data_IF_118171611467
#
_entry.id   IF_118171611467
#
_cell.length_a   1.000
_cell.length_b   1.000
_cell.length_c   1.000
_cell.angle_alpha   90.00
_cell.angle_beta   90.00
_cell.angle_gamma   90.00
#
_symmetry.space_group_name_H-M   'P 1'
#
loop_
_entity.id
_entity.type
_entity.pdbx_description
1 polymer ?
#
# COMPACT_ATOMS: atom_id res chain seq x y z
N UNK A 1 55.48 -0.85 -2.74
CA UNK A 1 54.44 -0.41 -1.77
C UNK A 1 53.77 -1.89 -1.67
N UNK A 2 53.64 -2.63 0.02
CA UNK A 2 53.44 -4.04 -0.45
C UNK A 2 51.92 -4.16 -0.08
N UNK A 3 51.29 -4.80 -1.04
CA UNK A 3 49.78 -5.07 -0.90
C UNK A 3 49.38 -5.77 0.13
N UNK A 4 50.33 -6.19 1.61
CA UNK A 4 49.55 -6.60 2.54
C UNK A 4 49.10 -5.16 3.32
N UNK A 5 49.72 -3.84 3.04
CA UNK A 5 49.53 -2.55 3.63
C UNK A 5 47.73 -1.97 2.80
N UNK A 6 47.61 -2.14 2.35
CA UNK A 6 46.04 -1.89 1.39
C UNK A 6 45.45 -2.55 1.90
N UNK A 7 45.31 -4.04 2.46
CA UNK A 7 44.25 -4.50 3.24
C UNK A 7 44.21 -4.35 4.50
N UNK A 8 44.82 -3.52 5.07
CA UNK A 8 44.78 -2.83 6.55
C UNK A 8 43.99 -1.95 6.24
N UNK A 9 44.11 -1.03 5.23
CA UNK A 9 43.92 0.14 5.77
C UNK A 9 41.78 0.05 5.41
N UNK A 10 41.36 -0.74 4.53
CA UNK A 10 40.42 -1.18 3.90
C UNK A 10 39.34 -1.54 5.46
N UNK A 11 39.96 -2.30 6.45
CA UNK A 11 39.26 -2.68 7.12
C UNK A 11 39.03 -2.00 8.81
N UNK A 12 40.36 -0.89 8.39
CA UNK A 12 39.94 0.05 9.46
C UNK A 12 38.72 1.17 9.01
N UNK A 13 38.68 1.67 8.22
CA UNK A 13 37.08 1.82 7.51
C UNK A 13 35.49 1.61 8.30
N UNK A 14 35.73 0.19 8.12
CA UNK A 14 34.83 0.09 8.34
C UNK A 14 33.56 -0.35 9.81
N UNK A 15 35.15 0.02 10.98
CA UNK A 15 34.73 0.35 12.57
C UNK A 15 34.20 1.42 13.31
N UNK A 16 33.51 2.54 12.00
CA UNK A 16 33.06 3.64 12.29
C UNK A 16 31.57 3.62 12.37
N UNK A 17 31.05 3.03 11.37
CA UNK A 17 29.63 2.68 11.19
C UNK A 17 29.12 1.62 11.99
N UNK A 18 28.27 1.55 13.15
CA UNK A 18 27.76 0.66 13.71
C UNK A 18 26.76 -0.13 12.61
N UNK A 19 27.42 -0.99 12.17
CA UNK A 19 27.35 -2.32 11.34
C UNK A 19 26.53 -3.48 12.16
N UNK A 20 25.52 -3.61 12.46
CA UNK A 20 24.61 -5.27 12.43
C UNK A 20 25.40 -5.83 11.04
N UNK A 21 26.40 -6.65 11.66
CA UNK A 21 27.13 -7.51 10.54
C UNK A 21 25.96 -8.83 10.78
N UNK A 22 25.07 -8.99 10.15
CA UNK A 22 24.10 -10.08 9.69
C UNK A 22 24.76 -10.48 8.80
N UNK A 23 25.21 -11.91 9.33
CA UNK A 23 26.37 -12.95 8.87
C UNK A 23 26.06 -12.97 7.04
N UNK A 24 25.75 -13.06 6.23
CA UNK A 24 25.63 -13.06 4.90
C UNK A 24 25.83 -14.61 4.70
N UNK A 25 24.82 -15.36 4.38
CA UNK A 25 25.52 -16.96 4.07
C UNK A 25 26.33 -16.79 2.52
N UNK A 26 27.23 -17.96 2.54
CA UNK A 26 28.14 -17.58 1.89
C UNK A 26 27.25 -18.69 0.45
N UNK A 27 26.62 -18.75 0.06
CA UNK A 27 26.36 -19.29 -1.38
C UNK A 27 27.41 -19.72 -2.03
N UNK A 28 27.12 -20.83 -3.06
CA UNK A 28 28.55 -21.41 -3.87
C UNK A 28 28.30 -20.61 -4.83
N UNK A 29 29.75 -19.95 -5.66
CA UNK A 29 30.31 -19.61 -6.53
C UNK A 29 29.02 -19.15 -7.82
N UNK A 30 27.94 -19.89 -7.71
CA UNK A 30 27.75 -19.97 -9.26
C UNK A 30 26.32 -19.30 -8.90
N UNK A 31 25.73 -18.70 -7.67
CA UNK A 31 24.61 -18.70 -7.44
C UNK A 31 23.93 -16.37 -7.36
N UNK A 32 23.36 -16.33 -8.32
CA UNK A 32 23.21 -14.62 -8.81
C UNK A 32 22.32 -14.25 -7.29
N UNK A 33 22.81 -13.30 -6.48
CA UNK A 33 22.39 -12.35 -5.60
C UNK A 33 20.98 -11.51 -5.76
N UNK A 34 20.16 -11.33 -5.68
CA UNK A 34 19.43 -10.50 -6.03
C UNK A 34 18.46 -9.30 -4.50
N UNK A 35 18.44 -7.94 -4.38
CA UNK A 35 17.59 -7.77 -3.31
C UNK A 35 16.70 -7.02 -3.84
N UNK A 36 15.27 -7.15 -2.74
CA UNK A 36 14.53 -7.09 -2.71
C UNK A 36 14.20 -6.00 -1.76
N UNK A 37 13.68 -4.15 -1.89
CA UNK A 37 13.14 -3.95 -0.73
C UNK A 37 11.95 -3.63 -0.36
N UNK A 38 11.37 -3.11 1.19
CA UNK A 38 10.25 -3.50 1.36
C UNK A 38 10.15 -2.53 2.23
N UNK A 39 8.46 -2.01 2.72
CA UNK A 39 8.61 -0.93 3.94
C UNK A 39 7.73 -1.76 4.88
N UNK A 40 7.64 -3.35 5.31
CA UNK A 40 7.46 -4.19 6.39
C UNK A 40 8.77 -4.64 7.07
N UNK A 41 8.23 -5.26 8.25
CA UNK A 41 8.83 -6.70 9.19
C UNK A 41 8.19 -7.47 8.38
N UNK A 42 9.15 -8.76 7.76
CA UNK A 42 8.69 -9.44 7.07
C UNK A 42 8.74 -10.95 8.29
N UNK A 43 8.81 -10.72 9.14
CA UNK A 43 9.19 -11.78 10.64
C UNK A 43 8.00 -11.04 11.46
N UNK A 44 7.06 -9.83 11.10
CA UNK A 44 6.08 -9.86 11.69
C UNK A 44 4.81 -11.06 11.69
N UNK A 45 4.32 -12.03 12.44
CA UNK A 45 3.81 -13.13 12.56
C UNK A 45 1.71 -12.36 12.40
N UNK A 46 1.54 -11.20 13.32
CA UNK A 46 0.60 -10.59 12.86
C UNK A 46 0.36 -9.95 12.12
N UNK A 47 1.31 -9.71 10.75
CA UNK A 47 0.81 -8.94 9.64
C UNK A 47 1.22 -9.85 8.50
N UNK A 48 -0.25 -10.11 7.99
CA UNK A 48 -1.03 -11.39 6.81
C UNK A 48 -0.66 -10.50 5.46
N UNK A 49 0.08 -9.09 5.55
CA UNK A 49 0.43 -8.82 4.09
C UNK A 49 1.49 -8.96 3.91
N UNK A 50 2.56 -9.09 4.88
CA UNK A 50 4.16 -9.31 5.63
C UNK A 50 4.31 -10.90 5.24
N UNK A 51 3.17 -11.56 5.79
CA UNK A 51 3.21 -13.02 5.92
C UNK A 51 3.18 -13.19 3.71
N UNK A 52 2.01 -12.79 4.07
CA UNK A 52 2.22 -13.12 2.16
C UNK A 52 3.29 -12.86 0.77
N UNK A 53 4.24 -11.70 1.40
CA UNK A 53 5.82 -11.30 0.80
C UNK A 53 6.44 -12.26 0.88
N UNK A 54 6.56 -12.91 2.81
CA UNK A 54 7.28 -13.39 3.01
C UNK A 54 7.10 -14.70 1.95
N UNK A 55 6.08 -15.38 2.04
CA UNK A 55 5.89 -16.60 1.01
C UNK A 55 5.88 -16.69 -0.29
N UNK A 56 6.46 -15.15 -1.10
CA UNK A 56 6.57 -15.04 -1.84
C UNK A 56 8.17 -15.44 -1.97
N UNK A 57 8.65 -14.53 -1.58
CA UNK A 57 10.65 -14.96 -0.80
C UNK A 57 10.57 -15.92 -0.67
N UNK A 58 10.18 -16.58 0.51
CA UNK A 58 10.76 -18.61 0.68
C UNK A 58 10.72 -18.98 -0.91
N UNK A 59 9.00 -18.82 -1.59
CA UNK A 59 8.76 -19.75 -2.62
C UNK A 59 9.79 -19.71 -3.61
N UNK A 60 10.08 -18.27 -3.87
CA UNK A 60 11.39 -17.91 -4.73
C UNK A 60 12.49 -18.69 -4.35
N UNK A 61 13.08 -18.80 -3.19
CA UNK A 61 14.33 -18.92 -3.03
C UNK A 61 14.37 -20.48 -2.48
N UNK A 62 12.80 -20.83 -2.71
CA UNK A 62 13.06 -22.79 -3.09
C UNK A 62 13.27 -22.85 -4.35
N UNK A 63 12.41 -22.50 -5.30
CA UNK A 63 12.17 -23.04 -6.41
C UNK A 63 13.66 -22.40 -7.22
N UNK A 64 13.63 -21.58 -7.08
CA UNK A 64 14.82 -21.07 -7.82
C UNK A 64 16.29 -21.53 -7.00
N UNK A 65 16.53 -22.69 -6.04
CA UNK A 65 17.42 -23.28 -5.31
C UNK A 65 19.22 -23.15 -6.30
N UNK A 66 19.92 -22.82 -6.27
CA UNK A 66 21.40 -22.56 -6.58
C UNK A 66 21.22 -22.05 -8.21
N UNK A 67 20.15 -21.23 -8.29
CA UNK A 67 20.65 -20.49 -9.70
C UNK A 67 19.92 -18.69 -9.00
N UNK A 68 19.49 -18.32 -8.48
CA UNK A 68 18.90 -17.17 -7.76
C UNK A 68 18.52 -17.35 -6.66
N UNK A 69 19.09 -16.18 -5.62
CA UNK A 69 18.49 -15.99 -4.22
C UNK A 69 18.28 -14.69 -4.02
N UNK A 70 17.19 -14.43 -3.34
CA UNK A 70 16.80 -13.26 -3.10
C UNK A 70 16.76 -12.44 -1.38
N UNK A 71 17.71 -11.33 -0.88
CA UNK A 71 17.43 -11.17 0.21
C UNK A 71 16.88 -9.80 0.35
N UNK A 72 15.68 -9.64 1.13
CA UNK A 72 15.01 -8.80 1.62
C UNK A 72 15.75 -7.29 2.53
N UNK A 73 15.80 -6.28 2.25
CA UNK A 73 15.51 -5.22 2.59
C UNK A 73 14.99 -4.19 3.24
N UNK A 74 14.28 -4.73 4.56
CA UNK A 74 13.31 -4.09 5.31
C UNK A 74 13.57 -2.88 6.11
N UNK A 75 12.53 -2.33 6.34
CA UNK A 75 12.70 -1.14 6.96
C UNK A 75 11.16 -0.76 7.30
N UNK A 76 10.70 -0.01 8.45
CA UNK A 76 9.33 0.94 8.67
C UNK A 76 9.17 1.51 7.36
N UNK A 77 7.78 1.69 7.58
CA UNK A 77 6.97 2.37 6.13
C UNK A 77 7.37 3.93 7.00
N UNK A 78 7.67 4.64 7.49
CA UNK A 78 7.99 6.13 7.57
C UNK A 78 9.61 6.48 7.09
N UNK A 79 10.23 5.40 7.35
CA UNK A 79 11.81 5.46 7.06
C UNK A 79 12.05 4.87 5.99
N UNK A 80 11.63 4.35 4.74
CA UNK A 80 11.31 3.25 3.83
C UNK A 80 11.96 4.58 2.44
N UNK A 81 11.39 5.35 2.37
CA UNK A 81 11.88 6.80 1.11
C UNK A 81 12.87 7.21 1.65
N UNK A 82 13.05 7.68 2.77
CA UNK A 82 14.46 7.76 3.39
C UNK A 82 15.66 7.09 3.03
N UNK A 83 15.42 5.69 3.25
CA UNK A 83 16.46 4.61 3.41
C UNK A 83 17.12 4.77 1.60
N UNK A 84 15.68 4.48 1.00
CA UNK A 84 15.79 4.09 -0.45
C UNK A 84 16.07 4.78 -1.26
N UNK A 85 16.25 6.83 -0.99
CA UNK A 85 17.04 7.51 -1.53
C UNK A 85 18.24 7.53 -1.46
N UNK A 86 18.55 7.36 0.24
CA UNK A 86 20.13 7.14 0.92
C UNK A 86 20.92 6.04 -0.53
N UNK A 87 20.44 4.53 -0.11
CA UNK A 87 20.73 3.68 -1.39
C UNK A 87 20.79 4.08 -2.78
N UNK A 88 20.23 4.90 -3.59
CA UNK A 88 20.00 5.06 -4.92
C UNK A 88 21.67 6.32 -4.79
N UNK A 89 21.09 7.23 -4.10
CA UNK A 89 22.20 8.55 -4.05
C UNK A 89 23.77 7.72 -4.33
N UNK A 90 23.63 6.39 -3.19
CA UNK A 90 24.86 6.25 -3.09
C UNK A 90 25.27 4.53 -3.78
N UNK A 91 24.62 4.75 -5.32
CA UNK A 91 24.46 4.01 -6.32
C UNK A 91 24.39 2.14 -5.64
N UNK A 92 23.89 2.39 -4.77
CA UNK A 92 23.47 0.78 -4.23
C UNK A 92 21.96 0.25 -4.35
N UNK A 93 21.13 0.53 -5.40
CA UNK A 93 19.57 0.70 -5.55
C UNK A 93 19.69 -0.54 -5.46
N UNK A 94 18.79 -0.93 -5.12
CA UNK A 94 17.92 -2.19 -4.67
C UNK A 94 17.69 -3.12 -6.44
N UNK A 95 17.93 -4.21 -6.14
CA UNK A 95 17.39 -4.89 -7.87
C UNK A 95 16.23 -4.63 -7.79
N UNK A 96 15.06 -5.12 -7.28
CA UNK A 96 13.57 -4.82 -7.17
C UNK A 96 13.66 -4.14 -5.46
N UNK A 97 12.84 -3.15 -6.25
CA UNK A 97 12.24 -2.36 -4.90
C UNK A 97 10.66 -2.16 -5.21
N UNK A 98 9.34 -1.89 -3.91
CA UNK A 98 8.41 -1.29 -3.75
C UNK A 98 8.13 0.25 -3.91
N UNK A 99 7.09 0.56 -4.43
CA UNK A 99 6.61 2.18 -4.45
C UNK A 99 5.59 2.03 -4.79
N UNK A 100 5.02 3.10 -4.00
CA UNK A 100 3.35 4.29 -4.83
C UNK A 100 3.62 4.70 -5.80
N UNK A 101 2.05 4.39 -6.83
CA UNK A 101 2.18 5.15 -7.78
C UNK A 101 2.21 6.56 -7.60
N UNK A 102 2.24 7.47 -8.73
CA UNK A 102 2.56 9.32 -8.56
C UNK A 102 3.82 9.73 -8.09
N UNK A 103 3.61 10.64 -7.52
CA UNK A 103 4.68 11.53 -7.00
C UNK A 103 5.95 10.81 -6.36
N UNK A 104 5.42 10.03 -5.48
CA UNK A 104 6.40 9.00 -4.78
C UNK A 104 7.56 7.91 -5.92
N UNK A 105 6.64 7.96 -6.89
CA UNK A 105 7.02 7.17 -8.13
C UNK A 105 8.02 8.29 -9.08
N UNK A 106 7.69 9.11 -9.13
CA UNK A 106 8.30 10.44 -10.01
C UNK A 106 9.79 10.60 -9.44
N UNK A 107 9.66 10.27 -8.39
CA UNK A 107 11.12 10.57 -7.87
C UNK A 107 12.25 9.81 -8.38
N UNK A 108 11.99 8.49 -7.90
CA UNK A 108 12.67 7.57 -8.64
C UNK A 108 12.55 7.66 -10.74
N UNK A 109 11.77 7.49 -11.19
CA UNK A 109 11.73 7.69 -12.50
C UNK A 109 12.28 8.59 -13.21
N UNK A 110 12.21 10.03 -12.19
CA UNK A 110 13.22 11.21 -13.01
C UNK A 110 14.61 11.18 -12.19
N UNK A 111 14.97 10.92 -11.46
CA UNK A 111 16.43 10.36 -10.87
C UNK A 111 17.00 9.07 -11.98
N UNK A 112 16.24 8.44 -12.76
CA UNK A 112 16.80 7.39 -13.77
C UNK A 112 16.72 6.54 -12.52
N UNK A 113 16.36 5.58 -11.25
CA UNK A 113 17.06 4.43 -10.94
C UNK A 113 16.17 3.42 -11.41
N UNK A 114 15.11 3.57 -11.97
CA UNK A 114 13.93 2.78 -12.38
C UNK A 114 13.90 1.99 -13.94
N UNK A 115 13.69 0.88 -14.37
CA UNK A 115 13.96 0.01 -15.66
C UNK A 115 12.96 0.61 -16.77
N UNK A 116 13.52 0.92 -17.81
CA UNK A 116 12.43 0.71 -18.94
C UNK A 116 12.08 -0.73 -18.69
N UNK A 117 10.75 -1.43 -19.15
CA UNK A 117 10.00 -2.26 -19.02
C UNK A 117 9.56 -2.97 -19.77
N UNK A 118 9.25 -2.01 -20.78
CA UNK A 118 8.07 -2.00 -22.12
C UNK A 118 8.61 -3.10 -23.18
N UNK A 119 9.75 -3.21 -23.20
CA UNK A 119 10.32 -4.16 -24.25
C UNK A 119 10.20 -5.61 -23.65
N UNK A 120 10.50 -5.59 -22.44
CA UNK A 120 10.04 -7.08 -21.19
C UNK A 120 8.67 -7.72 -21.53
N UNK A 121 7.43 -6.53 -20.76
CA UNK A 121 6.63 -7.15 -20.84
C UNK A 121 5.69 -6.86 -22.53
N UNK A 122 6.07 -6.52 -23.38
CA UNK A 122 5.59 -6.27 -24.69
C UNK A 122 5.99 -7.44 -25.82
N UNK A 123 7.64 -7.53 -25.64
CA UNK A 123 7.72 -8.63 -26.40
C UNK A 123 8.00 -9.54 -25.70
N UNK A 124 9.14 -9.70 -24.48
CA UNK A 124 10.03 -10.78 -24.48
C UNK A 124 9.04 -11.80 -23.07
N UNK A 125 7.79 -10.94 -22.62
CA UNK A 125 7.21 -11.67 -21.47
C UNK A 125 5.44 -11.35 -21.81
N UNK A 126 5.31 -11.07 -23.41
CA UNK A 126 4.19 -10.69 -23.60
C UNK A 126 2.51 -11.64 -22.93
N UNK A 127 2.82 -13.37 -22.76
CA UNK A 127 1.72 -13.63 -22.08
C UNK A 127 1.48 -13.28 -20.81
N UNK A 128 3.11 -12.70 -20.11
CA UNK A 128 2.68 -12.32 -18.72
C UNK A 128 2.18 -10.81 -18.67
N UNK A 129 2.50 -9.98 -19.44
CA UNK A 129 1.83 -8.80 -19.58
C UNK A 129 0.45 -8.54 -20.28
N UNK A 130 -0.35 -9.60 -20.86
CA UNK A 130 -1.99 -10.29 -21.15
C UNK A 130 -2.18 -10.36 -20.11
N UNK A 131 -2.25 -10.95 -18.94
CA UNK A 131 -2.37 -12.06 -17.92
C UNK A 131 -2.93 -10.40 -16.79
N UNK A 132 -2.48 -9.35 -17.12
CA UNK A 132 -2.82 -8.24 -16.48
C UNK A 132 -4.63 -7.70 -16.55
N UNK A 133 -5.12 -7.05 -15.92
CA UNK A 133 -6.22 -6.27 -16.30
C UNK A 133 -6.17 -5.05 -16.49
N UNK A 134 -6.88 -4.81 -17.77
CA UNK A 134 -6.99 -3.79 -18.88
C UNK A 134 -6.43 -2.25 -18.02
N UNK A 135 -5.75 -2.13 -18.24
CA UNK A 135 -5.64 -0.06 -18.30
C UNK A 135 -4.83 -0.04 -16.94
N UNK A 136 -4.40 -1.30 -16.30
CA UNK A 136 -3.84 -1.43 -15.01
C UNK A 136 -2.75 -0.63 -15.21
N UNK A 137 -1.77 -0.86 -16.13
CA UNK A 137 -0.44 -0.26 -16.39
C UNK A 137 -0.40 1.48 -16.64
N UNK A 138 -1.52 2.13 -16.80
CA UNK A 138 -1.36 3.54 -17.60
C UNK A 138 -0.95 4.54 -16.46
N UNK A 139 -1.12 3.99 -15.30
CA UNK A 139 -0.01 4.64 -13.98
C UNK A 139 1.40 4.96 -13.80
N UNK A 140 1.77 3.48 -14.76
CA UNK A 140 3.20 3.21 -14.54
C UNK A 140 4.04 3.36 -15.60
N UNK A 141 3.25 4.16 -16.53
CA UNK A 141 3.48 4.93 -18.22
C UNK A 141 4.04 5.51 -18.23
N UNK A 142 5.49 6.28 -18.06
CA UNK A 142 6.11 7.60 -18.67
C UNK A 142 6.34 7.59 -19.53
N UNK A 143 6.29 8.83 -20.59
CA UNK A 143 6.19 9.23 -22.10
C UNK A 143 6.38 7.69 -22.80
N UNK A 144 5.21 6.95 -22.49
CA UNK A 144 5.35 5.78 -23.45
C UNK A 144 5.76 5.02 -22.99
N UNK A 145 6.94 4.49 -21.88
CA UNK A 145 7.43 3.65 -21.14
C UNK A 145 6.52 3.16 -19.85
N UNK A 146 6.98 1.70 -19.63
CA UNK A 146 6.12 1.28 -18.27
C UNK A 146 7.60 0.63 -17.58
N UNK A 147 7.81 1.75 -16.39
CA UNK A 147 8.51 1.55 -16.14
C UNK A 147 8.24 0.93 -14.06
N UNK A 148 7.15 0.13 -13.75
CA UNK A 148 6.53 -0.36 -13.02
C UNK A 148 5.72 -1.74 -13.24
N UNK A 149 6.13 -2.58 -12.92
CA UNK A 149 4.45 -3.46 -12.60
C UNK A 149 4.07 -3.53 -11.09
N UNK A 150 2.74 -3.11 -11.00
CA UNK A 150 1.62 -3.52 -10.56
C UNK A 150 2.06 -4.96 -9.50
N UNK A 151 1.35 -4.94 -8.37
CA UNK A 151 1.26 -6.45 -7.50
C UNK A 151 0.08 -6.41 -6.94
N UNK A 152 -0.83 -5.36 -6.82
CA UNK A 152 -1.96 -4.83 -6.29
C UNK A 152 -2.33 -3.96 -6.60
N UNK A 153 -4.37 -3.73 -6.15
CA UNK A 153 -4.38 -2.68 -6.31
C UNK A 153 -5.31 -2.83 -4.87
N UNK A 154 -5.31 -1.45 -3.73
CA UNK A 154 -6.35 -1.41 -3.01
C UNK A 154 -7.69 -0.21 -3.62
N UNK A 155 -8.81 -0.18 -2.43
CA UNK A 155 -9.65 0.71 -2.45
C UNK A 155 -9.84 1.18 -1.04
N UNK A 156 -10.12 2.46 -1.13
CA UNK A 156 -10.71 3.10 0.40
C UNK A 156 -11.69 3.16 0.73
N UNK A 157 -12.25 2.74 1.88
CA UNK A 157 -13.77 2.94 2.25
C UNK A 157 -13.69 2.79 3.82
N UNK A 158 -15.41 3.36 4.13
CA UNK A 158 -15.48 3.31 5.24
C UNK A 158 -15.61 1.80 6.01
N UNK A 159 -14.90 1.52 7.07
CA UNK A 159 -15.41 0.50 7.99
C UNK A 159 -15.96 1.37 9.18
N UNK A 160 -17.00 -0.08 9.54
CA UNK A 160 -17.83 0.53 10.74
C UNK A 160 -18.36 -1.08 11.96
N UNK A 161 -18.36 -0.39 13.16
CA UNK A 161 -19.15 -1.01 13.97
C UNK A 161 -20.16 -1.15 13.80
N UNK A 162 -20.94 -2.50 13.81
CA UNK A 162 -22.24 -2.66 13.62
C UNK A 162 -23.01 -2.80 14.58
N UNK A 163 -22.36 -3.37 15.88
CA UNK A 163 -22.63 -2.68 16.84
C UNK A 163 -23.00 -2.11 17.97
N UNK A 164 -22.24 -1.03 17.25
CA UNK A 164 -22.27 0.53 17.81
C UNK A 164 -23.19 1.02 17.36
N UNK A 165 -23.35 0.93 15.61
CA UNK A 165 -24.28 1.13 14.62
C UNK A 165 -25.70 1.11 15.57
N UNK A 166 -25.58 -0.25 15.47
CA UNK A 166 -27.18 -0.55 16.11
C UNK A 166 -27.73 -0.05 17.86
N UNK A 167 -26.68 0.06 18.29
CA UNK A 167 -26.49 0.12 19.93
C UNK A 167 -27.32 2.01 19.83
N UNK A 168 -26.12 2.84 18.97
CA UNK A 168 -26.63 4.47 18.37
C UNK A 168 -28.32 4.59 17.73
N UNK A 169 -28.71 3.65 17.27
CA UNK A 169 -29.80 3.71 16.12
C UNK A 169 -29.29 4.15 14.95
N UNK A 170 -28.09 4.09 14.06
CA UNK A 170 -27.91 4.21 13.11
C UNK A 170 -27.60 3.76 11.99
N UNK A 171 -28.18 4.39 10.75
CA UNK A 171 -28.05 3.96 9.40
C UNK A 171 -26.97 3.92 9.03
N UNK A 172 -26.56 2.53 7.96
CA UNK A 172 -25.16 3.46 7.03
C UNK A 172 -25.38 4.59 6.61
N UNK A 173 -24.71 5.87 6.42
CA UNK A 173 -25.04 7.13 6.03
C UNK A 173 -24.51 6.91 4.37
N UNK A 174 -25.54 7.79 3.52
CA UNK A 174 -25.23 7.62 2.28
C UNK A 174 -24.75 9.07 1.21
N UNK A 175 -25.44 9.82 2.06
CA UNK A 175 -25.03 11.70 1.94
C UNK A 175 -23.87 11.69 3.40
N UNK A 176 -23.24 12.86 2.93
CA UNK A 176 -22.41 13.50 4.08
C UNK A 176 -22.87 14.22 5.19
N UNK A 177 -24.44 14.74 4.42
CA UNK A 177 -25.33 15.37 5.54
C UNK A 177 -25.86 13.63 6.72
N UNK A 178 -25.64 13.03 6.07
CA UNK A 178 -25.96 11.46 6.67
C UNK A 178 -25.00 11.43 7.72
N UNK A 179 -23.67 11.47 7.40
CA UNK A 179 -22.39 10.79 7.77
C UNK A 179 -22.23 11.78 9.20
N UNK A 180 -22.44 13.45 8.92
CA UNK A 180 -22.49 13.88 10.01
C UNK A 180 -23.09 13.61 11.18
N UNK A 181 -24.34 13.58 10.52
CA UNK A 181 -26.02 13.23 11.16
C UNK A 181 -25.60 11.52 12.30
N UNK A 182 -25.50 10.79 11.59
CA UNK A 182 -24.54 9.64 11.92
C UNK A 182 -23.54 9.86 13.15
N UNK A 183 -22.83 10.50 12.98
CA UNK A 183 -21.02 11.07 13.89
C UNK A 183 -22.16 11.87 15.17
N UNK A 184 -22.77 12.55 14.63
CA UNK A 184 -23.40 13.18 16.40
C UNK A 184 -24.23 11.90 17.31
N UNK A 185 -25.23 11.52 16.53
CA UNK A 185 -25.85 10.14 16.87
C UNK A 185 -24.57 9.46 18.04
N UNK A 186 -23.45 9.02 17.36
CA UNK A 186 -22.72 7.98 18.14
C UNK A 186 -21.92 8.73 19.18
N UNK A 187 -21.44 10.26 19.07
CA UNK A 187 -21.60 10.45 19.84
C UNK A 187 -22.38 10.93 20.93
N UNK A 188 -23.20 11.38 20.83
CA UNK A 188 -24.32 11.69 21.79
C UNK A 188 -24.41 9.84 22.35
N UNK A 189 -24.78 9.08 22.29
CA UNK A 189 -24.98 7.56 22.62
C UNK A 189 -23.24 7.16 23.53
N UNK A 190 -22.59 8.12 23.35
CA UNK A 190 -21.04 7.57 24.31
C UNK A 190 -19.40 7.70 23.61
N UNK A 191 -20.00 7.29 22.31
CA UNK A 191 -19.02 6.34 21.27
C UNK A 191 -17.94 7.67 20.89
N UNK A 192 -16.97 7.09 20.34
CA UNK A 192 -15.84 8.02 19.43
C UNK A 192 -16.28 7.62 17.83
N UNK A 193 -16.83 8.68 16.60
CA UNK A 193 -17.46 8.25 15.86
C UNK A 193 -16.03 7.87 14.61
N UNK A 194 -15.64 8.39 15.02
CA UNK A 194 -14.48 8.39 13.58
C UNK A 194 -12.70 7.99 14.28
N UNK A 195 -12.05 6.60 14.12
CA UNK A 195 -10.88 6.89 14.27
C UNK A 195 -10.35 7.07 12.99
N UNK A 196 -9.07 8.44 13.26
CA UNK A 196 -8.29 8.73 12.22
C UNK A 196 -7.18 8.98 12.70
N UNK A 197 -5.90 8.79 11.50
CA UNK A 197 -4.68 9.06 11.72
C UNK A 197 -4.54 10.42 11.05
N UNK A 198 -3.79 11.40 11.69
CA UNK A 198 -2.96 12.55 11.17
C UNK A 198 -1.61 12.76 11.20
N UNK A 199 -1.23 12.08 12.59
CA UNK A 199 -0.14 11.67 12.85
C UNK A 199 0.75 10.94 11.49
N UNK A 200 -0.32 10.20 10.62
CA UNK A 200 0.41 9.56 9.30
C UNK A 200 -0.46 10.35 8.47
N UNK A 201 0.23 10.96 7.63
CA UNK A 201 -0.79 12.34 6.49
C UNK A 201 -1.32 11.28 5.62
N UNK A 202 -1.23 10.23 4.92
CA UNK A 202 -1.54 9.59 4.05
C UNK A 202 -3.30 9.27 4.61
N UNK A 203 -3.36 9.20 5.71
CA UNK A 203 -4.59 8.36 6.02
C UNK A 203 -5.67 9.48 6.11
N UNK A 204 -5.42 10.47 6.59
CA UNK A 204 -6.23 12.04 6.47
C UNK A 204 -6.44 12.20 5.15
N UNK A 205 -5.31 12.36 3.84
CA UNK A 205 -5.32 12.62 2.70
C UNK A 205 -6.44 11.81 2.25
N UNK A 206 -6.66 10.19 2.11
CA UNK A 206 -7.82 9.74 2.02
C UNK A 206 -9.12 10.45 2.13
N UNK A 207 -9.30 10.69 3.48
CA UNK A 207 -10.74 11.63 3.97
C UNK A 207 -10.95 12.88 2.94
N UNK A 208 -9.70 13.82 2.85
CA UNK A 208 -9.22 14.63 2.08
C UNK A 208 -9.75 14.78 0.37
N UNK A 209 -9.57 13.30 0.15
CA UNK A 209 -9.32 13.14 -1.18
C UNK A 209 -11.24 12.74 -1.76
N UNK A 210 -11.75 11.83 -0.49
CA UNK A 210 -13.12 11.54 -0.79
C UNK A 210 -13.44 13.20 -0.84
N UNK A 211 -13.38 13.61 -0.29
CA UNK A 211 -14.11 15.03 0.33
C UNK A 211 -13.69 16.12 -0.84
N UNK A 212 -12.55 16.36 -1.89
CA UNK A 212 -12.31 16.96 -3.03
C UNK A 212 -13.12 16.59 -3.94
N UNK A 213 -13.25 14.83 -4.33
CA UNK A 213 -13.78 14.01 -5.41
C UNK A 213 -15.22 14.78 -5.66
N UNK A 214 -15.78 14.10 -4.04
CA UNK A 214 -17.16 14.61 -4.21
C UNK A 214 -17.66 16.02 -4.07
N UNK A 215 -16.87 16.74 -4.18
CA UNK A 215 -16.73 18.76 -3.99
C UNK A 215 -16.67 18.79 -5.68
N UNK A 216 -16.14 17.77 -6.49
CA UNK A 216 -15.76 17.90 -7.64
C UNK A 216 -14.47 18.71 -7.99
N UNK A 217 -13.97 18.78 -6.81
CA UNK A 217 -12.24 19.47 -7.30
C UNK A 217 -11.40 18.63 -8.26
N UNK A 218 -11.12 19.06 -9.53
CA UNK A 218 -10.50 18.31 -10.06
C UNK A 218 -8.86 18.86 -9.61
N UNK A 219 -8.39 17.32 -9.03
CA UNK A 219 -6.64 17.13 -8.79
C UNK A 219 -5.70 17.36 -9.32
N UNK A 220 -6.50 16.45 -10.95
CA UNK A 220 -5.13 16.50 -12.03
C UNK A 220 -5.15 18.09 -12.63
N UNK A 221 -5.97 19.13 -12.70
CA UNK A 221 -6.00 20.35 -12.99
C UNK A 221 -5.35 21.43 -11.67
N UNK A 222 -5.31 20.99 -10.00
CA UNK A 222 -4.45 21.36 -9.68
C UNK A 222 -2.85 21.03 -9.56
N UNK A 223 -2.78 19.62 -9.87
CA UNK A 223 -1.75 19.03 -9.79
C UNK A 223 -0.39 19.66 -11.10
N UNK A 224 -1.20 19.84 -12.22
CA UNK A 224 -0.61 20.77 -13.48
C UNK A 224 -0.62 22.21 -13.36
N UNK A 225 -1.09 23.06 -12.00
CA UNK A 225 -1.13 24.42 -11.59
C UNK A 225 -2.01 25.63 -12.79
N UNK A 226 -3.33 23.99 -12.93
CA UNK A 226 -4.29 25.19 -14.01
C UNK A 226 -5.66 25.37 -13.60
N UNK A 227 -5.50 24.56 -12.38
CA UNK A 227 -6.63 25.17 -11.18
C UNK A 227 -6.07 25.37 -9.71
N UNK A 228 -6.49 25.49 -8.68
CA UNK A 228 -5.76 26.53 -7.62
C UNK A 228 -6.92 25.87 -5.92
N UNK A 229 -6.60 25.78 -4.71
CA UNK A 229 -6.41 24.96 -3.86
C UNK A 229 -8.41 26.05 -3.13
N UNK A 230 -7.38 27.92 -3.66
CA UNK A 230 -8.37 28.97 -3.26
C UNK A 230 -9.71 28.69 -4.07
N UNK A 231 -10.02 27.95 -4.87
CA UNK A 231 -11.37 27.63 -6.11
C UNK A 231 -12.33 27.42 -4.96
N UNK A 232 -13.42 27.49 -4.95
CA UNK A 232 -14.51 27.62 -4.49
C UNK A 232 -14.81 25.86 -3.95
N UNK A 233 -14.59 25.14 -4.61
CA UNK A 233 -15.20 23.17 -4.66
C UNK A 233 -13.90 22.98 -3.35
N UNK A 234 -12.83 23.59 -3.71
CA UNK A 234 -11.58 23.24 -2.85
C UNK A 234 -11.87 24.00 -1.08
N UNK A 235 -12.22 24.77 -1.14
CA UNK A 235 -12.78 25.83 0.15
C UNK A 235 -13.53 24.86 0.88
N UNK A 236 -14.84 24.43 0.06
CA UNK A 236 -15.92 23.84 0.48
C UNK A 236 -15.46 22.35 1.17
N UNK A 237 -14.58 21.58 0.18
CA UNK A 237 -13.99 20.50 0.66
C UNK A 237 -13.41 20.54 2.05
N UNK A 238 -12.02 21.32 2.38
CA UNK A 238 -11.55 21.83 3.71
C UNK A 238 -12.55 21.91 4.37
N UNK A 239 -13.57 23.07 4.44
CA UNK A 239 -14.39 23.21 5.44
C UNK A 239 -15.26 21.51 5.87
N UNK A 240 -15.72 20.66 4.49
CA UNK A 240 -16.31 19.95 5.69
C UNK A 240 -15.39 18.99 6.31
N UNK A 241 -14.11 18.82 5.67
CA UNK A 241 -13.00 17.93 6.01
C UNK A 241 -13.03 18.58 7.74
N UNK A 242 -13.04 19.94 7.92
CA UNK A 242 -12.70 20.39 9.21
C UNK A 242 -13.98 20.23 9.92
N UNK A 243 -15.56 20.36 9.64
CA UNK A 243 -16.81 19.81 10.00
C UNK A 243 -16.20 18.81 10.56
N UNK A 244 -15.92 17.51 9.89
CA UNK A 244 -15.74 16.17 10.27
C UNK A 244 -14.75 15.64 11.46
N UNK A 245 -13.96 16.75 11.20
CA UNK A 245 -12.71 16.31 12.18
C UNK A 245 -13.08 16.35 13.41
N UNK A 246 -14.08 17.33 14.20
CA UNK A 246 -14.57 17.59 14.99
C UNK A 246 -15.13 16.31 16.00
N UNK A 247 -15.34 15.05 15.10
CA UNK A 247 -15.74 13.96 15.58
C UNK A 247 -14.58 12.38 15.09
N UNK A 248 -13.44 12.77 14.85
CA UNK A 248 -12.12 12.31 15.24
C UNK A 248 -12.04 11.91 16.77
N UNK A 249 -11.24 11.26 17.03
CA UNK A 249 -10.54 10.53 18.82
C UNK A 249 -9.91 11.82 18.93
N UNK A 250 -9.50 12.23 19.82
CA UNK A 250 -8.75 13.72 20.53
C UNK A 250 -7.27 13.52 20.45
N UNK A 251 -6.70 12.55 20.14
CA UNK A 251 -5.11 11.85 20.05
C UNK A 251 -5.18 12.19 18.24
N UNK A 252 -6.09 11.94 17.19
CA UNK A 252 -6.11 11.91 15.82
C UNK A 252 -4.88 12.61 15.37
N UNK A 253 -4.20 13.64 15.85
CA UNK A 253 -3.72 14.52 14.99
C UNK A 253 -1.93 13.81 15.10
N UNK A 254 -2.06 13.22 15.92
CA UNK A 254 -0.51 12.03 16.65
C UNK A 254 -0.56 10.94 16.39
N UNK A 255 -1.61 10.35 16.00
CA UNK A 255 -2.06 8.83 16.44
C UNK A 255 -1.05 8.30 14.70
N UNK A 256 -0.58 7.10 14.50
CA UNK A 256 -0.70 6.77 13.80
C UNK A 256 -1.01 5.95 13.08
N UNK A 257 -1.03 5.20 11.67
CA UNK A 257 -1.93 4.69 11.36
C UNK A 257 -2.15 3.32 11.69
N UNK A 258 -1.10 2.70 12.48
CA UNK A 258 -1.31 1.50 13.26
C UNK A 258 -2.42 1.54 14.41
N UNK A 259 -2.22 3.15 15.15
CA UNK A 259 -3.12 2.98 16.58
C UNK A 259 -4.29 3.34 15.89
N UNK A 260 -4.37 4.14 14.89
CA UNK A 260 -5.62 4.54 14.55
C UNK A 260 -6.75 3.30 14.04
N UNK A 261 -6.02 2.62 13.56
CA UNK A 261 -6.83 1.32 13.11
C UNK A 261 -6.65 0.39 13.87
N UNK A 262 -5.85 -0.13 15.15
CA UNK A 262 -5.97 -0.66 16.15
C UNK A 262 -7.27 0.23 17.30
N UNK A 263 -7.40 1.61 17.68
CA UNK A 263 -8.54 1.90 18.18
C UNK A 263 -9.99 1.38 17.66
N UNK A 264 -9.60 1.28 16.14
CA UNK A 264 -11.35 0.84 15.65
C UNK A 264 -11.40 -0.42 15.67
N UNK A 265 -10.46 -1.42 15.81
CA UNK A 265 -10.84 -2.83 15.88
C UNK A 265 -10.72 -3.77 17.15
N UNK A 266 -10.53 -2.96 18.29
CA UNK A 266 -10.54 -2.21 19.70
C UNK A 266 -11.93 -2.66 20.37
N UNK A 267 -12.89 -1.66 19.42
CA UNK A 267 -14.07 -1.16 19.63
C UNK A 267 -13.98 0.30 20.67
N UNK A 268 -12.83 0.91 20.25
CA UNK A 268 -12.96 2.18 20.81
C UNK A 268 -13.18 3.62 20.10
N UNK A 269 -13.43 2.88 18.71
CA UNK A 269 -14.09 3.92 17.43
C UNK A 269 -14.90 3.22 17.00
N UNK A 270 -16.47 4.10 15.92
CA UNK A 270 -17.10 3.24 15.34
C UNK A 270 -17.24 3.21 13.94
N UNK A 271 -16.30 4.52 13.21
CA UNK A 271 -15.61 4.37 11.95
C UNK A 271 -14.24 4.38 12.09
N UNK A 272 -13.47 3.76 10.48
CA UNK A 272 -12.14 4.01 10.32
C UNK A 272 -12.59 4.47 8.70
N UNK A 273 -11.74 5.22 8.05
CA UNK A 273 -11.46 5.48 6.50
C UNK A 273 -10.13 4.58 6.29
N UNK A 274 -10.55 3.96 5.73
CA UNK A 274 -9.19 3.37 5.44
C UNK A 274 -8.97 2.56 3.92
N UNK A 275 -7.85 2.23 3.24
CA UNK A 275 -7.65 1.14 2.28
C UNK A 275 -8.20 -0.11 2.54
N UNK A 276 -8.40 -1.07 1.53
CA UNK A 276 -8.61 -2.68 1.76
C UNK A 276 -7.82 -3.40 2.73
N UNK A 277 -6.67 -2.89 2.60
CA UNK A 277 -5.64 -3.51 3.53
C UNK A 277 -6.19 -3.84 4.98
N UNK A 278 -6.52 -2.56 5.08
CA UNK A 278 -7.02 -2.92 6.71
C UNK A 278 -8.02 -4.24 7.15
N UNK A 279 -8.59 -5.09 6.00
CA UNK A 279 -9.04 -6.20 6.39
C UNK A 279 -7.63 -7.39 7.04
N UNK A 280 -6.61 -7.08 6.36
CA UNK A 280 -5.52 -8.21 6.92
C UNK A 280 -5.27 -7.58 8.24
N UNK A 281 -5.34 -6.43 8.64
CA UNK A 281 -4.90 -5.86 9.67
C UNK A 281 -5.91 -6.37 11.10
N UNK A 282 -7.04 -6.25 10.67
CA UNK A 282 -8.56 -6.60 11.39
C UNK A 282 -7.95 -8.00 11.93
N UNK A 283 -7.94 -8.41 10.71
CA UNK A 283 -8.33 -9.87 10.91
C UNK A 283 -7.14 -10.37 11.88
N UNK A 284 -5.62 -10.57 11.55
CA UNK A 284 -4.26 -10.21 11.57
C UNK A 284 -4.62 -10.54 13.53
N UNK A 285 -4.90 -9.36 13.83
CA UNK A 285 -4.76 -8.44 15.31
C UNK A 285 -6.20 -8.61 16.21
N UNK A 286 -6.99 -8.77 15.73
CA UNK A 286 -8.46 -9.31 16.37
C UNK A 286 -9.56 -10.04 15.60
N UNK A 287 -9.57 -11.18 14.92
CA UNK A 287 -10.13 -12.08 14.31
C UNK A 287 -11.67 -11.88 14.37
N UNK A 288 -11.81 -12.08 15.74
CA UNK A 288 -13.15 -11.86 16.43
C UNK A 288 -14.32 -10.64 16.21
N UNK A 289 -13.22 -9.43 15.62
CA UNK A 289 -14.13 -8.50 15.46
C UNK A 289 -14.51 -8.38 14.13
N UNK A 290 -14.41 -9.40 13.18
CA UNK A 290 -14.22 -9.66 11.81
C UNK A 290 -16.21 -9.62 11.47
N UNK A 291 -17.05 -10.40 12.51
CA UNK A 291 -18.45 -10.43 12.90
C UNK A 291 -18.68 -9.12 12.77
N UNK A 292 -18.25 -7.89 13.31
CA UNK A 292 -18.89 -6.97 13.99
C UNK A 292 -18.12 -6.00 13.23
N UNK A 293 -17.28 -6.22 11.86
CA UNK A 293 -16.74 -4.89 11.08
C UNK A 293 -17.93 -5.00 9.56
N UNK A 294 -18.50 -3.84 9.13
CA UNK A 294 -19.24 -3.78 8.40
C UNK A 294 -18.23 -2.73 7.29
N UNK A 295 -18.84 -2.87 6.33
CA UNK A 295 -18.12 -1.63 5.19
C UNK A 295 -19.27 -1.26 4.16
N UNK A 296 -18.42 0.47 3.83
CA UNK A 296 -19.63 1.32 2.77
C UNK A 296 -18.65 1.89 2.47
N UNK A 297 -19.37 2.39 1.73
CA UNK A 297 -18.65 4.08 0.32
C UNK A 297 -18.55 5.14 0.84
N UNK A 298 -17.69 5.95 0.87
CA UNK A 298 -17.64 7.06 1.80
C UNK A 298 -18.50 7.88 1.13
N UNK A 299 -19.97 8.44 1.61
CA UNK A 299 -20.83 9.17 0.94
C UNK A 299 -20.70 10.27 0.14
N UNK A 300 -21.50 10.47 -0.79
CA UNK A 300 -22.22 11.25 -1.93
C UNK A 300 -22.12 13.02 -1.42
N UNK A 301 -21.64 13.44 -2.03
CA UNK A 301 -22.47 15.07 -2.01
C UNK A 301 -23.27 15.53 -2.93
N UNK A 302 -24.21 15.63 -2.89
CA UNK A 302 -25.30 16.08 -3.59
C UNK A 302 -24.90 17.26 -4.84
N UNK A 303 -25.09 16.88 -6.14
CA UNK A 303 -25.27 17.76 -7.30
C UNK A 303 -23.21 17.79 -7.47
N UNK A 304 -22.94 16.49 -6.84
CA UNK A 304 -21.24 16.46 -6.91
C UNK A 304 -20.81 15.20 -8.00
N UNK A 305 -19.36 15.07 -8.13
CA UNK A 305 -19.07 13.80 -8.58
C UNK A 305 -19.98 12.27 -8.33
N UNK A 306 -19.93 11.52 -9.31
CA UNK A 306 -20.63 9.85 -9.10
C UNK A 306 -20.16 9.59 -7.38
N UNK A 307 -21.08 8.99 -7.07
CA UNK A 307 -20.58 8.95 -5.31
C UNK A 307 -20.08 7.23 -5.62
N UNK A 308 -20.01 6.49 -6.51
CA UNK A 308 -19.54 5.07 -6.47
C UNK A 308 -18.14 5.46 -6.52
N UNK A 309 -17.72 6.18 -7.29
CA UNK A 309 -16.14 6.91 -7.17
C UNK A 309 -15.25 6.39 -5.99
N UNK A 310 -14.08 5.59 -6.19
CA UNK A 310 -13.30 5.25 -5.43
C UNK A 310 -11.97 5.69 -5.42
N UNK A 311 -11.27 6.16 -4.51
CA UNK A 311 -10.28 6.30 -4.38
C UNK A 311 -9.27 4.78 -4.00
N UNK A 312 -8.36 5.03 -4.91
CA UNK A 312 -7.50 3.75 -5.22
C UNK A 312 -6.17 3.67 -5.28
N UNK A 313 -5.06 2.65 -5.31
CA UNK A 313 -3.75 2.81 -4.90
C UNK A 313 -3.17 1.66 -5.58
N UNK A 314 -2.04 1.00 -5.89
CA UNK A 314 -1.66 0.47 -6.42
C UNK A 314 -0.16 -0.05 -5.98
N UNK A 315 -0.23 -0.89 -5.13
CA UNK A 315 2.08 -1.73 -4.93
C UNK A 315 2.57 -1.67 -6.32
N UNK A 316 3.57 -1.01 -6.39
CA UNK A 316 4.32 -1.36 -7.66
C UNK A 316 5.51 -1.85 -7.55
N UNK A 317 6.61 -2.48 -8.22
CA UNK A 317 7.82 -3.10 -8.21
C UNK A 317 8.48 -2.28 -9.60
N UNK A 318 9.49 -1.72 -8.96
CA UNK A 318 10.37 -1.43 -9.86
C UNK A 318 11.89 -2.13 -9.84
N UNK A 319 12.15 -2.03 -11.13
CA UNK A 319 13.60 -2.78 -11.46
C UNK A 319 14.31 -1.86 -11.66
N UNK A 320 15.71 -1.95 -10.46
CA UNK A 320 16.73 -1.03 -10.71
C UNK A 320 17.64 -1.14 -11.89
N UNK A 321 17.25 0.06 -12.66
CA UNK A 321 18.11 0.26 -13.80
C UNK A 321 19.41 -0.06 -13.89
N UNK A 322 20.05 -0.40 -12.90
CA UNK A 322 21.95 -0.73 -12.80
C UNK A 322 21.60 -2.23 -12.09
N UNK A 323 20.70 -2.81 -12.06
CA UNK A 323 20.95 -4.11 -11.84
C UNK A 323 21.54 -5.12 -13.56
N UNK A 324 22.79 -5.68 -12.62
CA UNK A 324 22.87 -6.90 -13.40
C UNK A 324 22.45 -8.18 -13.71
N UNK A 325 21.14 -8.25 -12.57
CA UNK A 325 20.95 -9.23 -12.33
C UNK A 325 18.97 -9.16 -12.89
N UNK A 326 18.98 -8.84 -14.37
CA UNK A 326 17.15 -8.38 -15.06
C UNK A 326 17.12 -9.68 -14.86
N UNK A 327 17.20 -10.69 -15.31
CA UNK A 327 16.32 -12.32 -15.49
C UNK A 327 15.92 -12.67 -13.92
N UNK A 328 16.74 -12.62 -13.03
CA UNK A 328 16.42 -12.79 -11.55
C UNK A 328 15.52 -12.16 -11.19
N UNK A 329 15.48 -11.04 -11.53
CA UNK A 329 14.38 -9.43 -11.08
C UNK A 329 13.34 -9.60 -11.46
N UNK A 330 13.22 -9.94 -13.11
CA UNK A 330 11.72 -10.39 -13.90
C UNK A 330 11.32 -11.36 -12.87
N UNK A 331 12.16 -12.67 -12.77
CA UNK A 331 11.73 -14.19 -12.19
C UNK A 331 10.56 -13.51 -10.78
N UNK A 332 11.44 -12.94 -9.63
CA UNK A 332 10.85 -12.52 -8.95
C UNK A 332 10.00 -11.36 -8.79
N UNK A 333 9.46 -11.12 -9.81
CA UNK A 333 8.25 -9.61 -10.45
C UNK A 333 7.19 -10.82 -10.67
N UNK A 334 7.63 -11.79 -11.74
CA UNK A 334 6.29 -12.99 -12.23
C UNK A 334 6.41 -13.61 -10.89
N UNK A 335 6.81 -13.52 -9.73
CA UNK A 335 6.16 -14.83 -8.88
C UNK A 335 5.57 -13.86 -7.64
N UNK A 336 5.79 -12.14 -7.79
CA UNK A 336 4.98 -11.80 -7.10
C UNK A 336 3.47 -11.33 -7.63
N UNK A 337 3.40 -11.72 -9.08
CA UNK A 337 2.21 -11.55 -9.93
C UNK A 337 1.62 -13.33 -10.18
N UNK A 338 2.04 -13.90 -9.97
CA UNK A 338 1.31 -15.31 -10.13
C UNK A 338 -0.02 -15.52 -9.64
N UNK A 339 -0.52 -16.63 -9.81
CA UNK A 339 -2.31 -17.45 -9.17
C UNK A 339 -1.98 -17.39 -7.93
N UNK A 340 -0.49 -17.90 -7.27
CA UNK A 340 -0.61 -18.01 -5.89
C UNK A 340 -0.57 -16.84 -5.03
N UNK A 341 0.53 -15.50 -5.19
CA UNK A 341 0.20 -14.63 -4.47
C UNK A 341 -0.87 -14.20 -4.73
N UNK A 342 -1.48 -13.76 -6.15
CA UNK A 342 -2.70 -13.08 -5.80
C UNK A 342 -3.81 -13.51 -5.41
N UNK A 343 -3.89 -14.64 -5.02
CA UNK A 343 -5.00 -15.31 -4.63
C UNK A 343 -4.96 -15.10 -2.96
N UNK A 344 -3.26 -15.24 -2.14
CA UNK A 344 -3.53 -14.75 -0.69
C UNK A 344 -3.69 -13.04 -0.93
N UNK A 345 -2.74 -12.19 -2.14
CA UNK A 345 -3.73 -11.51 -1.73
C UNK A 345 -5.01 -10.77 -1.82
N UNK A 346 -5.64 -11.77 -2.78
CA UNK A 346 -7.27 -11.11 -2.34
C UNK A 346 -7.81 -11.65 -1.45
N UNK A 347 -7.53 -12.99 -0.81
CA UNK A 347 -8.50 -13.74 0.02
C UNK A 347 -7.77 -13.67 1.69
N UNK A 348 -6.53 -13.16 1.56
CA UNK A 348 -6.09 -12.91 3.61
C UNK A 348 -5.52 -11.46 3.55
N UNK A 349 -5.29 -10.52 2.69
CA UNK A 349 -4.41 -9.45 2.40
C UNK A 349 -5.26 -8.38 1.90
N UNK A 350 -6.95 -9.03 1.93
CA UNK A 350 -7.96 -7.84 1.42
C UNK A 350 -7.39 -6.84 0.36
N UNK A 351 -6.76 -6.86 -0.48
CA UNK A 351 -6.67 -5.76 -2.00
C UNK A 351 -7.04 -6.89 -3.30
N UNK A 352 -6.84 -6.29 -4.23
CA UNK A 352 -8.01 -6.38 -4.75
C UNK A 352 -6.56 -7.12 -6.08
N UNK A 353 -6.81 -8.57 -6.90
CA UNK A 353 -6.02 -8.76 -7.54
C UNK A 353 -5.69 -7.96 -9.33
N UNK A 354 -4.50 -7.69 -9.76
CA UNK A 354 -4.15 -7.27 -10.94
C UNK A 354 -4.17 -8.51 -11.77
N UNK A 355 -4.63 -10.01 -12.15
CA UNK A 355 -4.59 -10.83 -13.06
C UNK A 355 -5.85 -10.57 -13.50
N UNK A 356 -5.90 -11.37 -14.89
CA UNK A 356 -7.33 -11.43 -15.08
C UNK A 356 -7.77 -12.57 -14.94
N UNK A 357 -9.32 -13.37 -15.17
CA UNK A 357 -9.90 -14.49 -14.89
C UNK A 357 -9.35 -15.02 -13.65
N UNK A 358 -8.86 -15.06 -12.50
CA UNK A 358 -8.63 -15.46 -11.00
C UNK A 358 -10.22 -15.53 -10.25
N UNK A 359 -10.24 -16.89 -10.16
CA UNK A 359 -11.31 -17.71 -8.96
C UNK A 359 -10.65 -17.21 -7.47
N UNK A 360 -11.83 -16.02 -6.90
CA UNK A 360 -10.57 -15.37 -5.40
C UNK A 360 -12.48 -15.41 -4.77
N UNK A 361 -12.44 -16.58 -3.61
CA UNK A 361 -13.39 -16.40 -2.62
C UNK A 361 -13.50 -14.76 -1.65
N UNK A 362 -13.72 -13.80 -2.18
CA UNK A 362 -14.01 -12.37 -1.32
C UNK A 362 -14.67 -12.71 -0.07
N UNK A 363 -14.09 -13.02 1.06
CA UNK A 363 -14.56 -12.72 2.25
C UNK A 363 -15.88 -11.84 2.49
N UNK A 364 -15.51 -10.46 2.39
CA UNK A 364 -16.49 -9.00 2.45
C UNK A 364 -17.42 -9.22 1.20
N UNK A 365 -17.51 -9.71 0.30
CA UNK A 365 -19.04 -9.23 -0.86
C UNK A 365 -19.74 -10.27 -0.88
N UNK A 366 -20.07 -11.39 0.13
CA UNK A 366 -21.02 -12.26 0.24
C UNK A 366 -21.71 -11.71 1.75
N UNK A 367 -23.04 -11.96 1.79
CA UNK A 367 -23.98 -11.71 3.20
C UNK A 367 -24.28 -12.86 3.81
N UNK A 368 -23.46 -13.94 3.44
CA UNK A 368 -22.82 -15.18 3.91
C UNK A 368 -21.78 -15.84 3.96
N UNK A 369 -21.05 -16.55 4.75
CA UNK A 369 -19.89 -16.67 4.60
C UNK A 369 -20.01 -18.66 3.66
N UNK A 370 -21.29 -19.09 3.65
CA UNK A 370 -21.58 -20.28 2.79
C UNK A 370 -21.60 -21.03 1.42
N UNK A 371 -21.02 -19.42 0.74
CA UNK A 371 -20.72 -19.54 -0.58
C UNK A 371 -19.54 -19.59 -1.39
N UNK A 372 -18.62 -19.93 0.28
CA UNK A 372 -17.14 -20.41 -0.67
C UNK A 372 -16.96 -21.94 -0.06
N UNK A 373 -17.43 -22.54 -0.18
CA UNK A 373 -17.48 -24.27 -0.53
C UNK A 373 -17.51 -24.89 -1.70
#
# INVERSE_FOLDING_TARGET
MNKKRALSILMAAAMAAGTLVTSVPVYADDVEEITWMFWDDLEATEDLISKGYKDVIDRFNEEYDGKYHVTPITTNLEEYDGKLNALIAAGQTPDVYICNPGPNMDVYVNAGAAADLTDILENQEADWYASFTDGIFERMTYDGKIMAVPTNFAAACVYYNTEMFADAGVEVPTTYDELIAACQKLQDAGYTPISCSAGTAWCLSMIAGYLCDRQGVDLAAIADHTANWTDENCIEAGTKLKDLSQYFQATAAGDSNDQATAAFYNGEAAMLVQGSWAIAQINGNNPDFESKCGVFQFPGIDGANDPNRMIVKTDNLLMSSTTEHQDAAIALMKMFTDETAQKYTAEIGGKFPIIKDLEICLLYTSPSPRDCS
#
